data_IF_840586138496
#
_entry.id   IF_840586138496
#
_cell.length_a   1.000
_cell.length_b   1.000
_cell.length_c   1.000
_cell.angle_alpha   90.00
_cell.angle_beta   90.00
_cell.angle_gamma   90.00
#
_symmetry.space_group_name_H-M   'P 1'
#
loop_
_entity.id
_entity.type
_entity.pdbx_description
1 polymer ?
#
# COMPACT_ATOMS: atom_id res chain seq x y z
N UNK A 1 -2.92 -27.93 1.44
CA UNK A 1 -1.76 -28.40 0.59
C UNK A 1 -0.69 -28.21 1.97
N UNK A 2 0.18 -28.40 2.23
CA UNK A 2 1.37 -28.48 3.16
C UNK A 2 1.98 -26.83 2.59
N UNK A 3 2.19 -26.52 3.68
CA UNK A 3 3.23 -24.89 3.08
C UNK A 3 4.41 -25.42 2.74
N UNK A 4 4.82 -24.71 1.46
CA UNK A 4 6.09 -24.84 0.83
C UNK A 4 7.07 -23.66 1.20
N UNK A 5 6.24 -22.72 1.51
CA UNK A 5 6.61 -20.94 1.48
C UNK A 5 7.14 -21.10 2.39
N UNK A 6 7.48 -21.18 3.67
CA UNK A 6 7.70 -20.47 4.80
C UNK A 6 7.20 -21.88 5.95
N UNK A 7 7.80 -22.05 7.23
CA UNK A 7 7.52 -22.55 8.31
C UNK A 7 7.64 -21.63 9.74
N UNK A 8 6.81 -21.89 10.95
CA UNK A 8 6.71 -20.84 11.93
C UNK A 8 7.77 -21.75 12.72
N UNK A 9 8.85 -20.82 12.89
CA UNK A 9 9.68 -21.00 14.47
C UNK A 9 9.63 -21.45 15.71
N UNK A 10 10.43 -21.66 16.52
CA UNK A 10 9.81 -21.55 18.13
C UNK A 10 10.28 -20.03 18.74
N UNK A 11 10.77 -19.24 18.16
CA UNK A 11 11.06 -17.82 18.21
C UNK A 11 9.95 -17.27 18.49
N UNK A 12 9.54 -16.84 20.14
CA UNK A 12 8.51 -16.29 20.12
C UNK A 12 8.90 -14.90 20.00
N UNK A 13 7.72 -13.46 19.91
CA UNK A 13 7.90 -12.33 20.05
C UNK A 13 8.02 -11.70 21.84
N UNK A 14 9.05 -11.45 21.99
CA UNK A 14 9.25 -10.61 23.34
C UNK A 14 8.03 -10.31 24.04
N UNK A 15 7.18 -9.61 23.77
CA UNK A 15 5.96 -9.20 24.58
C UNK A 15 4.80 -9.73 23.90
N UNK A 16 4.15 -10.75 23.00
CA UNK A 16 3.66 -11.38 22.38
C UNK A 16 3.89 -12.58 22.72
N UNK A 17 3.83 -13.84 23.44
CA UNK A 17 4.72 -14.99 23.44
C UNK A 17 3.82 -16.04 22.45
N UNK A 18 2.49 -15.89 21.96
CA UNK A 18 1.54 -16.55 21.11
C UNK A 18 1.96 -16.34 19.11
N UNK A 19 3.09 -15.14 19.49
CA UNK A 19 3.15 -14.86 18.30
C UNK A 19 5.02 -15.53 17.66
N UNK A 20 5.05 -16.26 16.80
CA UNK A 20 6.28 -16.90 16.43
C UNK A 20 6.63 -16.40 15.05
N UNK A 21 7.87 -16.35 14.85
CA UNK A 21 8.87 -15.78 14.05
C UNK A 21 8.83 -16.51 12.21
N UNK A 22 8.28 -16.29 11.50
CA UNK A 22 8.65 -17.02 10.47
C UNK A 22 10.13 -17.25 9.55
N UNK A 23 10.19 -18.31 8.85
CA UNK A 23 11.38 -18.66 8.27
C UNK A 23 11.09 -19.05 6.97
N UNK A 24 11.78 -18.52 5.84
CA UNK A 24 11.33 -19.09 4.68
C UNK A 24 12.13 -20.49 4.09
N UNK A 25 11.02 -21.02 3.72
CA UNK A 25 11.62 -22.72 3.08
C UNK A 25 12.07 -22.42 1.43
N UNK A 26 11.77 -21.78 0.58
CA UNK A 26 12.58 -21.39 -0.60
C UNK A 26 12.87 -20.25 -0.75
N UNK A 27 13.23 -19.22 -2.19
CA UNK A 27 13.68 -17.77 -2.15
C UNK A 27 12.00 -17.39 -2.66
N UNK A 28 11.87 -16.19 -1.84
CA UNK A 28 10.44 -15.64 -1.97
C UNK A 28 10.57 -14.50 -2.75
N UNK A 29 10.04 -14.05 -4.13
CA UNK A 29 10.14 -13.11 -4.57
C UNK A 29 11.80 -12.84 -5.42
N UNK A 30 12.23 -11.29 -4.92
CA UNK A 30 13.96 -11.20 -5.28
C UNK A 30 14.47 -10.86 -3.67
N UNK A 31 13.64 -10.52 -2.50
CA UNK A 31 14.52 -9.92 -1.67
C UNK A 31 14.32 -11.14 -0.67
N UNK A 32 13.56 -12.08 -0.79
CA UNK A 32 13.62 -13.41 0.86
C UNK A 32 14.67 -14.49 0.16
N UNK A 33 15.83 -15.22 0.49
CA UNK A 33 16.43 -16.50 0.31
C UNK A 33 15.73 -17.71 1.49
N UNK A 34 15.98 -18.30 0.65
CA UNK A 34 15.64 -19.77 1.07
C UNK A 34 16.29 -19.30 2.96
N UNK A 35 15.94 -20.00 3.99
CA UNK A 35 16.44 -19.92 5.78
C UNK A 35 16.27 -18.28 5.96
N UNK A 36 15.88 -17.11 5.28
CA UNK A 36 15.99 -15.82 5.91
C UNK A 36 14.78 -15.79 7.13
N UNK A 37 15.16 -15.09 8.26
CA UNK A 37 13.72 -14.87 9.15
C UNK A 37 13.07 -13.76 8.39
N UNK A 38 11.83 -13.78 8.66
CA UNK A 38 11.05 -13.01 8.34
C UNK A 38 10.50 -12.66 9.66
N UNK A 39 9.37 -11.90 9.27
CA UNK A 39 8.61 -11.41 10.59
C UNK A 39 7.60 -11.87 11.61
N UNK A 40 6.47 -11.89 12.31
CA UNK A 40 5.85 -12.69 13.56
C UNK A 40 4.18 -12.82 12.70
N UNK A 41 4.11 -14.08 13.06
CA UNK A 41 2.57 -14.55 12.77
C UNK A 41 2.13 -15.37 13.55
N UNK A 42 0.32 -15.21 14.04
CA UNK A 42 -0.04 -16.50 14.97
C UNK A 42 -0.39 -18.13 14.34
N UNK A 43 -0.54 -17.57 13.19
CA UNK A 43 -0.92 -19.17 12.67
C UNK A 43 -0.49 -19.20 11.45
N UNK A 44 -0.55 -20.37 10.57
CA UNK A 44 -0.41 -20.57 9.10
C UNK A 44 -1.58 -19.59 8.51
N UNK A 45 -2.19 -19.35 8.70
CA UNK A 45 -3.59 -18.55 8.54
C UNK A 45 -3.49 -17.09 8.17
N UNK A 46 -2.17 -16.79 8.88
CA UNK A 46 -1.70 -15.27 8.76
C UNK A 46 -1.03 -14.64 7.35
N UNK A 47 -0.89 -15.60 6.94
CA UNK A 47 0.18 -15.23 5.49
C UNK A 47 -0.31 -16.60 4.66
N UNK A 48 -0.27 -16.30 3.09
CA UNK A 48 -0.93 -17.00 2.19
C UNK A 48 1.00 -17.96 2.08
N UNK A 49 0.75 -18.93 1.53
CA UNK A 49 1.05 -19.98 0.94
C UNK A 49 0.85 -20.55 -0.32
N UNK A 50 0.13 -20.09 -0.81
CA UNK A 50 -0.01 -20.01 -2.17
C UNK A 50 0.90 -20.15 -3.47
N UNK A 51 1.25 -21.11 -4.46
CA UNK A 51 1.80 -21.11 -5.12
C UNK A 51 1.83 -19.52 -6.16
N UNK A 52 3.35 -19.68 -6.41
CA UNK A 52 3.48 -18.17 -6.99
C UNK A 52 2.93 -16.79 -6.32
N UNK A 53 2.68 -16.96 -4.93
CA UNK A 53 2.13 -15.87 -4.05
C UNK A 53 3.64 -15.47 -3.28
N UNK A 54 4.02 -13.81 -3.50
CA UNK A 54 5.63 -13.70 -3.07
C UNK A 54 5.27 -12.44 -1.51
N UNK A 55 3.88 -12.55 -1.63
CA UNK A 55 3.62 -12.27 -0.17
C UNK A 55 4.70 -12.41 1.41
N UNK A 56 5.13 -11.19 1.75
CA UNK A 56 5.93 -11.34 2.94
C UNK A 56 5.45 -10.50 4.05
N UNK A 57 6.23 -11.03 5.24
CA UNK A 57 6.54 -10.07 6.24
C UNK A 57 7.62 -10.45 6.84
N UNK A 58 8.35 -9.09 7.00
CA UNK A 58 9.72 -8.32 7.34
C UNK A 58 9.31 -7.97 8.28
N UNK A 59 11.15 -8.44 8.84
CA UNK A 59 11.59 -7.47 10.48
C UNK A 59 10.62 -7.76 11.82
N UNK A 60 10.56 -6.66 12.14
CA UNK A 60 9.80 -7.21 13.10
C UNK A 60 7.67 -7.00 13.04
N UNK A 61 7.69 -6.49 12.21
CA UNK A 61 5.76 -6.95 11.81
C UNK A 61 5.32 -8.14 11.66
N UNK A 62 4.34 -7.95 11.88
CA UNK A 62 3.14 -8.86 12.59
C UNK A 62 2.07 -8.85 11.93
N UNK A 63 1.47 -10.25 11.76
CA UNK A 63 0.13 -10.97 11.28
C UNK A 63 -0.30 -11.66 12.30
N UNK A 64 -1.70 -11.04 13.03
CA UNK A 64 -1.95 -12.04 14.06
C UNK A 64 -4.05 -12.27 14.20
N UNK A 65 -4.36 -12.78 15.11
CA UNK A 65 -6.00 -12.91 15.06
C UNK A 65 -6.48 -13.72 13.60
N UNK A 66 -7.32 -12.90 12.83
CA UNK A 66 -7.77 -13.58 11.23
C UNK A 66 -7.41 -12.72 10.29
N UNK A 67 -6.43 -12.08 10.72
CA UNK A 67 -5.33 -10.94 9.93
C UNK A 67 -4.82 -11.90 8.86
N UNK A 68 -5.00 -11.07 7.58
CA UNK A 68 -4.39 -11.78 6.94
C UNK A 68 -3.79 -11.21 5.22
N UNK A 69 -2.23 -11.81 5.33
CA UNK A 69 -1.50 -11.41 3.80
C UNK A 69 -1.41 -12.17 2.42
N UNK A 70 -1.86 -11.37 1.66
CA UNK A 70 -1.68 -12.38 0.61
C UNK A 70 -1.38 -11.39 -0.81
N UNK A 71 -1.16 -12.30 -2.38
CA UNK A 71 -0.89 -11.56 -3.33
C UNK A 71 0.11 -10.60 -3.65
N UNK A 72 1.15 -10.50 -3.33
CA UNK A 72 2.75 -10.37 -3.16
C UNK A 72 2.46 -9.01 -2.36
N UNK A 73 1.53 -9.02 -1.06
CA UNK A 73 1.48 -7.64 -0.23
C UNK A 73 2.54 -8.06 0.59
N UNK A 74 3.15 -6.83 1.60
CA UNK A 74 4.25 -6.49 1.79
C UNK A 74 4.27 -6.03 3.59
N UNK A 75 4.61 -6.61 4.29
CA UNK A 75 4.50 -5.70 5.41
C UNK A 75 5.99 -5.53 5.87
N UNK A 76 6.30 -4.40 6.62
CA UNK A 76 7.66 -4.12 6.99
C UNK A 76 8.19 -3.39 8.32
N UNK A 77 8.90 -3.35 9.14
CA UNK A 77 9.59 -2.46 9.85
C UNK A 77 8.27 -3.26 11.46
N UNK A 78 7.47 -2.62 11.85
CA UNK A 78 6.84 -2.68 13.18
C UNK A 78 5.24 -2.41 12.48
N UNK A 79 5.14 -2.69 11.44
CA UNK A 79 3.60 -3.05 10.67
C UNK A 79 2.69 -4.15 11.24
N UNK A 80 1.62 -3.52 11.04
CA UNK A 80 0.53 -4.40 12.15
C UNK A 80 -0.91 -4.88 11.05
N UNK A 81 -0.91 -6.18 10.55
CA UNK A 81 -2.60 -6.56 10.64
C UNK A 81 -3.01 -7.78 11.05
N UNK A 82 -4.11 -7.14 12.12
CA UNK A 82 -4.73 -8.40 12.98
C UNK A 82 -6.15 -7.93 13.11
N UNK A 83 -6.84 -8.72 13.59
CA UNK A 83 -8.56 -9.18 14.00
C UNK A 83 -8.66 -9.54 12.53
N UNK A 84 -9.69 -8.96 11.52
CA UNK A 84 -9.76 -9.69 10.55
C UNK A 84 -9.65 -8.72 9.39
N UNK A 85 -8.77 -7.93 9.67
CA UNK A 85 -8.03 -6.95 8.79
C UNK A 85 -7.17 -8.29 7.41
N UNK A 86 -7.29 -7.45 6.34
CA UNK A 86 -7.42 -7.99 4.82
C UNK A 86 -6.35 -7.27 3.95
N UNK A 87 -4.90 -7.49 3.84
CA UNK A 87 -3.69 -6.94 3.02
C UNK A 87 -3.65 -7.66 1.53
N UNK A 88 -3.85 -7.02 0.57
CA UNK A 88 -3.98 -7.46 -0.43
C UNK A 88 -3.47 -7.28 -1.58
N UNK A 89 -3.07 -7.63 -2.85
CA UNK A 89 -2.75 -7.18 -4.08
C UNK A 89 -1.94 -6.14 -4.29
N UNK A 90 -0.50 -6.48 -3.67
CA UNK A 90 0.61 -5.70 -3.66
C UNK A 90 0.04 -4.55 -2.55
N UNK A 91 -0.48 -4.85 -1.37
CA UNK A 91 -0.34 -3.47 -0.25
C UNK A 91 0.75 -3.62 0.16
N UNK A 92 1.41 -2.58 0.98
CA UNK A 92 2.65 -2.41 1.86
C UNK A 92 2.58 -1.50 2.65
N UNK A 93 2.71 -2.29 4.10
CA UNK A 93 2.36 -1.70 4.86
C UNK A 93 4.00 -1.82 5.92
N UNK A 94 3.92 -0.26 6.04
CA UNK A 94 5.90 0.29 6.76
C UNK A 94 5.21 0.96 7.54
N UNK A 95 7.06 0.97 8.66
CA UNK A 95 6.94 1.95 10.08
C UNK A 95 5.85 1.15 10.92
N UNK A 96 4.88 1.95 11.59
CA UNK A 96 4.38 1.33 12.76
C UNK A 96 2.65 1.28 11.96
N UNK A 97 2.73 1.50 10.79
CA UNK A 97 1.24 1.42 10.35
C UNK A 97 0.17 0.05 10.46
N UNK A 98 -1.06 0.52 10.97
CA UNK A 98 -1.72 -0.68 11.42
C UNK A 98 -3.18 -1.00 10.38
N UNK A 99 -3.40 -2.17 9.94
CA UNK A 99 -4.62 -2.81 9.75
C UNK A 99 -5.31 -3.52 10.72
N UNK A 100 -6.64 -2.86 11.03
CA UNK A 100 -6.85 -3.26 12.38
C UNK A 100 -8.78 -3.71 12.30
N UNK A 101 -9.46 -4.66 13.04
CA UNK A 101 -10.65 -4.76 12.43
C UNK A 101 -11.22 -5.32 11.10
N UNK A 102 -12.40 -5.34 10.26
CA UNK A 102 -12.40 -5.77 9.46
C UNK A 102 -11.92 -4.59 8.06
N UNK A 103 -10.59 -3.64 8.22
CA UNK A 103 -10.02 -3.09 7.62
C UNK A 103 -9.73 -4.37 5.84
N UNK A 104 -9.88 -3.28 4.80
CA UNK A 104 -9.80 -4.09 3.60
C UNK A 104 -8.75 -3.22 2.78
N UNK A 105 -7.53 -3.42 2.61
CA UNK A 105 -6.12 -2.92 1.96
C UNK A 105 -6.03 -3.84 0.42
N UNK A 106 -6.26 -3.04 -0.43
CA UNK A 106 -5.69 -3.40 -2.13
C UNK A 106 -4.89 -2.78 -2.66
N UNK A 107 -3.66 -3.25 -2.91
CA UNK A 107 -2.88 -2.51 -3.55
C UNK A 107 -2.44 -1.04 -2.82
N UNK A 108 -2.53 -1.05 -1.78
CA UNK A 108 -2.18 0.81 -1.57
C UNK A 108 -1.21 0.35 -0.69
N UNK A 109 -0.55 1.91 -0.42
CA UNK A 109 0.89 2.00 0.67
C UNK A 109 0.45 2.42 1.87
N UNK A 110 0.41 2.25 3.10
CA UNK A 110 0.36 2.56 4.42
C UNK A 110 1.82 2.63 4.97
N UNK A 111 2.02 3.90 5.81
CA UNK A 111 3.85 4.50 6.29
C UNK A 111 3.30 5.22 7.03
N UNK A 112 4.62 5.11 8.51
CA UNK A 112 4.67 5.96 9.71
C UNK A 112 3.58 5.26 10.29
N UNK A 113 2.55 6.00 11.31
CA UNK A 113 1.74 5.85 11.79
C UNK A 113 0.29 5.74 11.24
N UNK A 114 0.24 5.84 9.90
CA UNK A 114 -1.12 5.42 9.31
C UNK A 114 -1.97 3.87 9.85
N UNK A 115 -3.62 4.23 9.57
CA UNK A 115 -4.21 3.51 10.06
C UNK A 115 -5.34 3.36 9.79
N UNK A 116 -5.70 1.71 9.15
CA UNK A 116 -6.62 1.77 8.47
C UNK A 116 -7.74 0.43 9.81
N UNK A 117 -8.94 1.11 10.14
CA UNK A 117 -9.83 0.56 11.47
C UNK A 117 -11.12 0.49 10.69
N UNK A 118 -12.04 -0.17 12.01
CA UNK A 118 -13.62 -0.18 11.10
C UNK A 118 -13.32 -1.13 10.02
N UNK A 119 -14.40 -0.97 9.48
CA UNK A 119 -15.11 -1.44 7.75
C UNK A 119 -14.17 -0.68 6.94
N UNK A 120 -13.14 0.18 7.22
CA UNK A 120 -12.74 0.31 6.37
C UNK A 120 -12.05 0.14 4.77
N UNK A 121 -11.99 0.54 3.76
CA UNK A 121 -11.73 -0.03 2.36
C UNK A 121 -10.88 1.18 1.72
N UNK A 122 -9.68 0.55 1.81
CA UNK A 122 -7.98 1.29 1.08
C UNK A 122 -7.99 0.93 -0.44
N UNK A 123 -8.41 1.10 -1.59
CA UNK A 123 -8.36 0.42 -2.91
C UNK A 123 -7.50 1.02 -3.51
N UNK A 124 -6.92 0.26 -4.37
CA UNK A 124 -6.64 0.32 -5.62
C UNK A 124 -7.34 0.46 -6.84
N UNK A 125 -7.71 1.93 -7.93
CA UNK A 125 -8.69 1.79 -9.05
C UNK A 125 -8.81 0.95 -9.55
N UNK A 126 -9.83 0.15 -10.27
CA UNK A 126 -9.97 -0.58 -11.18
C UNK A 126 -9.55 0.29 -12.71
N UNK A 127 -9.37 0.80 -12.87
CA UNK A 127 -9.63 1.70 -13.75
C UNK A 127 -8.51 1.97 -14.06
N UNK A 128 -7.45 3.34 -13.67
CA UNK A 128 -6.41 3.68 -13.57
C UNK A 128 -5.11 3.10 -13.26
N UNK A 129 -5.70 1.94 -12.29
CA UNK A 129 -4.63 1.00 -11.23
C UNK A 129 -3.85 2.07 -10.54
N UNK A 130 -3.96 3.21 -10.01
CA UNK A 130 -3.40 4.00 -9.34
C UNK A 130 -4.04 3.70 -7.93
N UNK A 131 -3.09 3.95 -6.74
CA UNK A 131 -3.83 3.44 -5.60
C UNK A 131 -3.22 4.30 -4.22
N UNK A 132 -3.75 4.18 -3.36
CA UNK A 132 -4.10 5.39 -2.09
C UNK A 132 -2.89 5.27 -1.61
N UNK A 133 -1.88 6.65 -1.06
CA UNK A 133 -0.71 6.52 0.08
C UNK A 133 -0.62 7.39 1.17
N UNK A 134 -1.10 6.65 1.99
CA UNK A 134 -1.34 7.02 3.51
C UNK A 134 -0.23 7.11 4.22
N UNK A 135 0.04 8.19 4.35
CA UNK A 135 1.12 8.37 5.69
C UNK A 135 0.91 9.60 6.50
N UNK A 136 1.86 9.39 7.40
CA UNK A 136 1.84 10.00 8.85
C UNK A 136 1.23 9.24 10.02
N UNK A 137 0.03 10.31 10.62
CA UNK A 137 -0.72 9.73 11.57
C UNK A 137 -2.39 10.14 11.23
N UNK A 138 -2.72 9.76 9.83
CA UNK A 138 -3.57 9.49 9.14
C UNK A 138 -4.26 8.05 9.87
N UNK A 139 -6.25 8.15 10.06
CA UNK A 139 -7.01 7.43 10.14
C UNK A 139 -7.91 7.13 9.20
N UNK A 140 -8.09 6.01 8.80
CA UNK A 140 -9.27 5.79 7.66
C UNK A 140 -10.35 4.98 8.39
N UNK A 141 -11.69 5.36 8.26
CA UNK A 141 -12.49 4.37 8.54
C UNK A 141 -13.58 4.04 7.79
N UNK A 142 -13.72 4.99 6.55
CA UNK A 142 -14.37 4.99 5.45
C UNK A 142 -13.77 3.96 4.36
N UNK A 143 -13.90 4.92 3.18
CA UNK A 143 -13.34 4.52 1.94
C UNK A 143 -12.93 5.17 1.24
N UNK A 144 -11.45 4.88 0.90
CA UNK A 144 -10.28 5.44 0.41
C UNK A 144 -10.11 4.90 -0.80
N UNK A 145 -9.83 5.23 -2.53
CA UNK A 145 -9.69 4.79 -3.80
C UNK A 145 -9.12 5.51 -4.84
N UNK A 146 -8.08 5.06 -5.38
CA UNK A 146 -7.65 5.55 -6.62
C UNK A 146 -6.45 5.95 -6.26
N UNK A 147 -5.97 7.69 -7.29
CA UNK A 147 -4.86 8.52 -6.99
C UNK A 147 -4.91 9.72 -5.62
N UNK A 148 -5.15 8.88 -4.45
CA UNK A 148 -4.88 9.47 -3.55
C UNK A 148 -4.11 9.72 -2.32
N UNK A 149 -3.34 10.67 -2.10
CA UNK A 149 -2.69 10.65 -1.06
C UNK A 149 -2.85 11.50 0.48
N UNK A 150 -3.29 10.77 1.27
CA UNK A 150 -3.57 11.51 2.56
C UNK A 150 -2.32 11.87 3.55
N UNK A 151 -1.98 12.79 3.99
CA UNK A 151 -0.96 12.63 4.76
C UNK A 151 -1.31 13.49 6.13
N UNK A 152 0.21 13.27 7.28
CA UNK A 152 -0.39 14.08 8.23
C UNK A 152 -1.48 13.40 9.35
N UNK A 153 -2.25 14.59 9.38
CA UNK A 153 -3.22 13.87 10.80
C UNK A 153 -4.81 13.64 10.30
N UNK A 154 -4.91 13.83 9.05
CA UNK A 154 -6.23 13.56 8.16
C UNK A 154 -6.90 12.31 8.92
N UNK A 155 -8.31 12.34 9.21
CA UNK A 155 -9.43 11.79 9.20
C UNK A 155 -10.46 11.36 8.38
N UNK A 156 -10.50 9.92 7.82
CA UNK A 156 -11.27 9.60 7.35
C UNK A 156 -12.71 9.00 8.00
N UNK A 157 -14.23 9.48 8.08
CA UNK A 157 -14.56 8.98 8.43
C UNK A 157 -15.57 7.90 7.92
N UNK A 158 -16.34 6.98 8.90
CA UNK A 158 -16.60 5.76 8.65
C UNK A 158 -17.83 5.59 7.27
N UNK A 159 -18.39 6.69 6.98
CA UNK A 159 -19.69 7.19 6.21
C UNK A 159 -18.81 8.03 4.84
N UNK A 160 -17.81 8.74 5.08
CA UNK A 160 -17.08 9.32 4.13
C UNK A 160 -15.99 7.99 2.67
N UNK A 161 -16.34 8.74 1.46
CA UNK A 161 -16.17 8.00 0.47
C UNK A 161 -14.79 9.29 0.07
N UNK A 162 -13.80 8.81 0.02
CA UNK A 162 -12.69 9.74 -0.95
C UNK A 162 -12.46 8.73 -2.03
N UNK A 163 -12.55 9.16 -3.21
CA UNK A 163 -12.07 8.59 -4.59
C UNK A 163 -11.29 9.57 -5.94
N UNK A 164 -10.12 8.90 -6.24
CA UNK A 164 -9.82 9.93 -7.01
C UNK A 164 -10.01 8.82 -8.77
N UNK A 165 -10.05 9.19 -9.97
CA UNK A 165 -9.97 8.10 -10.94
C UNK A 165 -9.04 8.88 -11.96
N UNK A 166 -8.89 10.39 -11.55
CA UNK A 166 -8.46 11.29 -12.81
C UNK A 166 -6.67 11.22 -12.97
N UNK A 167 -6.53 11.67 -14.08
CA UNK A 167 -4.84 11.61 -14.22
C UNK A 167 -4.14 12.17 -13.38
N UNK A 168 -4.23 13.11 -12.25
CA UNK A 168 -3.77 14.50 -11.17
C UNK A 168 -4.40 13.42 -10.06
N UNK A 169 -3.07 14.02 -9.26
CA UNK A 169 -3.54 12.89 -7.71
C UNK A 169 -4.26 13.74 -6.55
N UNK A 170 -5.35 13.35 -6.12
CA UNK A 170 -5.53 14.07 -5.05
C UNK A 170 -5.13 14.18 -3.74
N UNK A 171 -4.14 15.45 -3.56
CA UNK A 171 -3.31 14.91 -1.70
C UNK A 171 -4.64 15.80 -0.76
N UNK A 172 -4.36 15.13 0.45
CA UNK A 172 -5.39 15.92 1.17
C UNK A 172 -4.37 15.48 2.36
N UNK A 173 -3.89 16.98 3.23
CA UNK A 173 -3.36 17.13 4.65
C UNK A 173 -4.22 17.84 5.30
N UNK A 174 -3.15 18.55 6.26
CA UNK A 174 -4.04 19.57 7.41
C UNK A 174 -4.29 21.11 6.86
N UNK A 175 -3.46 20.91 5.92
CA UNK A 175 -3.84 22.55 4.58
C UNK A 175 -4.95 22.23 4.49
N UNK A 176 -5.36 21.34 4.06
CA UNK A 176 -6.56 21.23 3.19
C UNK A 176 -6.44 19.83 1.71
N UNK A 177 -7.45 20.31 0.74
CA UNK A 177 -7.25 19.30 -0.28
C UNK A 177 -6.78 20.16 -1.52
N UNK A 178 -5.76 19.61 -2.12
CA UNK A 178 -4.85 20.14 -3.36
C UNK A 178 -5.14 18.64 -4.42
N UNK A 179 -4.96 19.54 -5.48
CA UNK A 179 -4.55 18.37 -6.32
C UNK A 179 -3.34 18.88 -7.67
N UNK A 180 -2.73 17.61 -7.56
CA UNK A 180 -1.40 17.99 -7.66
C UNK A 180 -1.45 17.13 -9.34
N UNK A 181 -1.16 18.07 -10.48
CA UNK A 181 -0.99 17.83 -11.79
C UNK A 181 0.20 16.67 -12.32
N UNK A 182 -0.30 15.56 -12.72
CA UNK A 182 0.74 15.26 -13.40
C UNK A 182 0.94 15.38 -14.78
N UNK A 183 2.24 15.57 -14.98
CA UNK A 183 2.61 15.87 -16.68
C UNK A 183 2.17 15.38 -17.44
N UNK A 184 1.72 15.37 -18.53
CA UNK A 184 1.09 14.57 -19.87
C UNK A 184 2.38 13.89 -20.27
N UNK A 185 2.26 13.06 -21.64
CA UNK A 185 3.15 12.23 -22.14
C UNK A 185 3.48 13.48 -22.85
N UNK A 186 2.79 14.57 -23.52
CA UNK A 186 3.27 15.33 -24.62
C UNK A 186 3.90 16.16 -24.01
N UNK A 187 3.94 16.47 -22.48
CA UNK A 187 4.99 17.73 -21.66
C UNK A 187 6.61 17.35 -21.65
N UNK A 188 6.46 16.20 -21.54
CA UNK A 188 8.02 15.37 -21.41
C UNK A 188 8.67 14.91 -22.68
N UNK A 189 7.76 14.95 -23.63
CA UNK A 189 8.31 14.99 -25.16
C UNK A 189 8.70 16.11 -25.59
N UNK A 190 10.14 16.11 -25.70
CA UNK A 190 11.31 17.36 -26.20
C UNK A 190 10.37 17.83 -27.87
N UNK A 191 10.11 19.54 -27.80
CA UNK A 191 9.39 20.21 -28.81
C UNK A 191 10.59 19.84 -29.72
N UNK A 192 10.10 18.89 -30.46
CA UNK A 192 11.30 19.01 -31.89
C UNK A 192 11.56 20.60 -32.90
N UNK A 193 12.27 20.94 -33.56
CA UNK A 193 12.92 22.05 -34.03
C UNK A 193 11.69 22.56 -34.59
N UNK A 194 10.88 21.74 -35.36
CA UNK A 194 9.60 22.19 -36.50
C UNK A 194 8.15 22.35 -35.40
N UNK A 195 8.38 22.57 -34.23
CA UNK A 195 6.93 23.05 -32.98
C UNK A 195 7.11 24.52 -32.76
N UNK A 196 8.61 24.74 -32.80
CA UNK A 196 9.18 26.27 -32.59
C UNK A 196 8.72 26.47 -33.79
N UNK A 197 9.36 26.41 -35.36
CA UNK A 197 8.45 26.90 -35.96
C UNK A 197 6.86 27.54 -36.32
N UNK A 198 6.23 26.42 -36.21
CA UNK A 198 4.78 26.64 -36.47
C UNK A 198 4.14 27.67 -35.45
N UNK A 199 4.72 27.94 -34.12
CA UNK A 199 4.82 28.60 -33.30
C UNK A 199 4.91 30.25 -33.53
N UNK A 200 5.82 30.52 -34.08
CA UNK A 200 6.21 31.76 -34.54
C UNK A 200 5.55 31.99 -35.59
N UNK A 201 5.53 31.09 -36.84
CA UNK A 201 4.54 31.31 -37.68
C UNK A 201 3.18 31.98 -37.58
N UNK A 202 2.29 31.39 -36.43
CA UNK A 202 0.99 31.60 -36.15
C UNK A 202 1.36 32.83 -35.01
N UNK A 203 2.30 33.04 -34.70
CA UNK A 203 2.29 34.47 -33.76
C UNK A 203 2.73 35.71 -34.76
N UNK A 204 3.38 35.50 -36.21
CA UNK A 204 3.40 36.15 -36.83
C UNK A 204 1.81 36.88 -38.02
N UNK A 205 1.12 35.73 -38.29
CA UNK A 205 0.10 35.88 -38.14
C UNK A 205 -0.84 36.56 -37.44
N UNK A 206 -0.94 36.75 -36.30
CA UNK A 206 -2.18 37.36 -35.07
C UNK A 206 -1.16 39.11 -35.16
N UNK A 207 -0.12 39.32 -35.70
CA UNK A 207 0.26 40.59 -35.94
C UNK A 207 0.39 41.49 -37.19
N UNK A 208 -0.59 40.56 -37.99
CA UNK A 208 -1.28 41.35 -39.20
C UNK A 208 -2.58 42.03 -38.91
#
# INVERSE_FOLDING_TARGET
MANQKYEITDIAHEKYPFLHRIRALRDIGKEVKAGDLGGFVESESNLSFEPGDDAWIFNDAIAAGEGYVDKDSILRDRAVVCDSAYASHGAELTGDSRAEDDAYIRGATLSRCARASGSSMILQSPNTKAAPILSGNCAVYGKVMGDVILAGTVVVISDETISNDSLDTLSIDERGRTILRNPSRDELTPRGPQAKEKMKAKQRERIR
#
